data_IF_765022947550
#
_entry.id   IF_765022947550
#
_cell.length_a   1.000
_cell.length_b   1.000
_cell.length_c   1.000
_cell.angle_alpha   90.00
_cell.angle_beta   90.00
_cell.angle_gamma   90.00
#
_symmetry.space_group_name_H-M   'P 1'
#
loop_
_entity.id
_entity.type
_entity.pdbx_description
1 polymer ?
#
# COMPACT_ATOMS: atom_id res chain seq x y z
N UNK A 1 -11.67 12.76 -5.93
CA UNK A 1 -11.84 12.44 -4.35
C UNK A 1 -10.82 13.27 -3.57
N UNK A 2 -11.86 14.11 -2.56
CA UNK A 2 -10.88 15.12 -1.47
C UNK A 2 -9.83 13.82 -0.70
N UNK A 3 -9.30 14.35 0.12
CA UNK A 3 -8.70 13.59 0.85
C UNK A 3 -9.04 12.91 1.91
N UNK A 4 -10.14 13.28 2.30
CA UNK A 4 -11.03 12.41 3.54
C UNK A 4 -11.47 11.22 3.26
N UNK A 5 -12.30 11.29 2.23
CA UNK A 5 -12.55 10.10 1.47
C UNK A 5 -11.51 9.30 0.89
N UNK A 6 -10.71 9.28 0.23
CA UNK A 6 -9.34 8.79 0.12
C UNK A 6 -8.63 7.72 1.22
N UNK A 7 -8.22 8.63 1.54
CA UNK A 7 -7.67 8.10 3.31
C UNK A 7 -9.01 6.89 3.83
N UNK A 8 -10.20 7.10 3.97
CA UNK A 8 -11.21 6.44 4.02
C UNK A 8 -11.20 5.00 3.44
N UNK A 9 -11.46 5.04 2.35
CA UNK A 9 -11.16 4.27 1.13
C UNK A 9 -10.21 3.19 1.31
N UNK A 10 -8.64 3.64 1.44
CA UNK A 10 -7.87 2.55 1.74
C UNK A 10 -7.80 2.03 3.15
N UNK A 11 -8.05 3.07 4.14
CA UNK A 11 -8.33 1.94 5.17
C UNK A 11 -8.95 1.12 5.41
N UNK A 12 -10.48 1.16 4.77
CA UNK A 12 -11.30 0.01 4.67
C UNK A 12 -10.73 -1.11 3.77
N UNK A 13 -9.74 -1.01 2.87
CA UNK A 13 -8.61 -1.84 2.28
C UNK A 13 -8.13 -2.37 3.06
N UNK A 14 -7.55 -1.94 3.82
CA UNK A 14 -6.42 -2.90 4.45
C UNK A 14 -6.71 -3.01 5.90
N UNK A 15 -7.69 -2.70 6.71
CA UNK A 15 -8.45 -3.21 7.81
C UNK A 15 -8.98 -4.68 7.57
N UNK A 16 -9.59 -4.24 6.59
CA UNK A 16 -10.29 -5.41 5.93
C UNK A 16 -9.59 -6.97 5.47
N UNK A 17 -8.15 -6.54 5.79
CA UNK A 17 -7.57 -8.11 5.57
C UNK A 17 -7.19 -8.20 7.01
N UNK A 18 -7.03 -9.97 7.46
CA UNK A 18 -6.83 -10.54 8.54
C UNK A 18 -6.05 -9.71 9.59
N UNK A 19 -6.34 -9.32 10.44
CA UNK A 19 -5.58 -8.83 11.58
C UNK A 19 -4.73 -8.00 11.63
N UNK A 20 -5.30 -7.15 10.75
CA UNK A 20 -4.34 -5.91 10.32
C UNK A 20 -4.84 -4.61 11.42
N UNK A 21 -3.68 -3.76 11.67
CA UNK A 21 -4.28 -2.63 12.62
C UNK A 21 -2.96 -1.54 12.20
N UNK A 22 -4.30 -0.74 12.42
CA UNK A 22 -3.69 0.62 11.99
C UNK A 22 -2.99 1.90 12.65
N UNK A 23 -1.98 2.11 12.47
CA UNK A 23 -1.59 3.06 13.60
C UNK A 23 -0.90 4.35 12.75
N UNK A 24 -0.57 5.64 13.66
CA UNK A 24 -0.31 7.20 12.90
C UNK A 24 1.19 6.54 12.55
N UNK A 25 1.96 7.14 11.84
CA UNK A 25 3.38 6.77 12.02
C UNK A 25 4.16 8.22 11.02
N UNK A 26 4.92 8.88 11.90
CA UNK A 26 4.65 10.10 11.41
C UNK A 26 3.56 11.31 10.66
N UNK A 27 2.77 11.19 12.12
CA UNK A 27 1.60 12.03 11.31
C UNK A 27 0.75 11.40 10.48
N UNK A 28 0.62 10.45 9.43
CA UNK A 28 0.09 9.59 8.28
C UNK A 28 -0.28 8.44 8.93
N UNK A 29 -1.02 7.97 8.16
CA UNK A 29 -1.63 6.19 8.42
C UNK A 29 -0.74 5.23 7.89
N UNK A 30 -0.72 4.48 8.56
CA UNK A 30 0.29 2.95 8.55
C UNK A 30 -0.71 2.18 9.00
N UNK A 31 -0.44 0.87 8.36
CA UNK A 31 -1.09 -0.34 8.22
C UNK A 31 -0.21 -1.21 8.55
N UNK A 32 -0.44 -2.70 9.39
CA UNK A 32 0.63 -3.35 9.67
C UNK A 32 -0.23 -4.73 9.89
N UNK A 33 0.63 -5.88 9.41
CA UNK A 33 0.38 -7.08 9.96
C UNK A 33 1.31 -7.90 10.38
N UNK A 34 2.11 -8.03 11.68
CA UNK A 34 2.94 -8.01 11.89
C UNK A 34 4.33 -7.25 11.76
N UNK A 35 4.31 -6.94 10.63
CA UNK A 35 4.78 -5.43 10.18
C UNK A 35 4.58 -5.07 9.31
N UNK A 36 4.62 -3.70 9.38
CA UNK A 36 4.14 -2.46 8.24
C UNK A 36 4.42 -2.97 6.93
N UNK A 37 2.95 -2.67 6.04
CA UNK A 37 2.98 -3.22 4.58
C UNK A 37 2.51 -1.97 3.92
N UNK A 38 1.66 -1.13 4.51
CA UNK A 38 0.99 0.23 3.49
C UNK A 38 1.84 1.39 4.40
N UNK A 39 1.83 2.29 4.24
CA UNK A 39 1.71 3.61 4.53
C UNK A 39 1.14 4.85 3.67
N UNK A 40 0.32 5.32 4.20
CA UNK A 40 -0.81 6.04 3.17
C UNK A 40 -0.40 7.82 3.37
N UNK A 41 0.14 8.62 2.26
CA UNK A 41 0.31 9.97 2.19
C UNK A 41 -0.52 10.28 1.60
N UNK A 42 -1.72 10.83 2.35
CA UNK A 42 -2.48 11.70 1.92
C UNK A 42 -2.68 13.16 1.34
N UNK A 43 -1.38 13.75 2.00
CA UNK A 43 -1.37 15.08 1.82
C UNK A 43 0.57 15.65 1.11
N UNK A 44 0.67 13.69 0.63
CA UNK A 44 2.24 13.68 0.09
C UNK A 44 3.44 13.79 1.10
N UNK A 45 4.01 13.47 0.63
CA UNK A 45 5.82 13.29 1.30
C UNK A 45 7.01 14.55 0.68
N UNK A 46 7.37 15.18 1.63
CA UNK A 46 8.56 16.13 1.13
C UNK A 46 9.21 16.29 -0.20
N UNK A 47 9.43 14.65 -0.32
CA UNK A 47 9.91 14.12 -1.55
C UNK A 47 8.86 13.83 -2.79
N UNK A 48 8.01 13.99 -2.49
CA UNK A 48 6.15 13.60 -3.70
C UNK A 48 5.19 14.59 -2.96
N UNK A 49 4.74 15.70 -3.70
CA UNK A 49 3.75 16.46 -2.76
C UNK A 49 2.69 15.93 -3.46
N UNK A 50 2.60 15.02 -4.02
CA UNK A 50 0.98 14.43 -4.54
C UNK A 50 0.70 13.47 -3.03
N UNK A 51 -1.08 13.19 -3.43
CA UNK A 51 -1.59 11.78 -2.61
C UNK A 51 -0.55 10.82 -3.41
N UNK A 52 -0.38 9.86 -2.25
CA UNK A 52 0.36 8.40 -3.19
C UNK A 52 0.34 7.94 -1.63
N UNK A 53 0.67 6.40 -1.83
CA UNK A 53 0.96 5.66 -0.83
C UNK A 53 2.48 4.77 -1.36
N UNK A 54 2.63 4.17 0.07
CA UNK A 54 4.16 3.21 0.08
C UNK A 54 3.36 1.77 -0.18
N UNK A 55 3.86 0.67 -0.56
CA UNK A 55 3.32 -0.29 0.02
C UNK A 55 4.64 -1.95 -0.26
N UNK A 56 4.85 -2.26 0.40
CA UNK A 56 5.54 -3.84 0.08
C UNK A 56 5.11 -4.63 -0.92
N UNK A 57 6.72 -5.03 -1.62
CA UNK A 57 6.19 -5.33 -2.75
C UNK A 57 7.03 -7.08 -2.64
N UNK A 58 6.97 -7.71 -3.53
CA UNK A 58 8.11 -8.96 -3.67
C UNK A 58 8.98 -8.59 -4.32
N UNK A 59 10.35 -9.52 -3.75
CA UNK A 59 11.48 -9.12 -4.25
C UNK A 59 11.59 -9.38 -6.20
N UNK A 60 11.99 -8.44 -6.81
CA UNK A 60 12.25 -7.83 -8.12
C UNK A 60 10.90 -7.60 -8.71
N UNK A 61 10.04 -7.34 -8.37
CA UNK A 61 8.82 -6.70 -8.65
C UNK A 61 9.01 -4.98 -8.93
N UNK A 62 9.58 -4.31 -7.77
CA UNK A 62 9.53 -2.74 -8.17
C UNK A 62 9.66 -2.24 -9.46
N UNK A 63 10.99 -2.84 -9.88
CA UNK A 63 11.50 -2.40 -11.39
C UNK A 63 10.39 -2.64 -12.74
N UNK A 64 9.82 -3.73 -12.61
CA UNK A 64 8.96 -4.30 -13.63
C UNK A 64 7.16 -3.32 -13.77
N UNK A 65 7.01 -3.32 -11.94
CA UNK A 65 5.62 -2.42 -12.04
C UNK A 65 6.48 -0.73 -12.79
N UNK A 66 7.55 -0.42 -12.37
CA UNK A 66 7.54 1.34 -12.57
C UNK A 66 7.54 1.04 -14.07
N UNK A 67 8.20 -0.04 -14.87
CA UNK A 67 8.80 0.09 -16.21
C UNK A 67 7.25 -0.20 -16.78
N UNK A 68 6.23 -0.47 -16.40
CA UNK A 68 4.75 -1.14 -16.79
C UNK A 68 4.37 0.21 -16.84
N UNK A 69 3.62 0.76 -15.61
CA UNK A 69 3.06 2.17 -15.37
C UNK A 69 4.58 3.19 -14.42
N UNK A 70 4.85 3.86 -15.12
CA UNK A 70 5.59 5.23 -15.09
C UNK A 70 4.85 5.95 -14.40
N UNK A 71 3.68 6.29 -14.90
CA UNK A 71 2.93 7.77 -14.56
C UNK A 71 2.28 7.10 -13.39
N UNK A 72 2.36 6.20 -12.75
CA UNK A 72 1.12 5.60 -11.23
C UNK A 72 2.73 4.45 -10.25
N UNK A 73 3.37 4.51 -10.75
CA UNK A 73 4.45 3.63 -9.69
C UNK A 73 5.22 4.18 -9.99
N UNK A 74 6.34 4.47 -8.58
CA UNK A 74 7.40 5.19 -8.60
C UNK A 74 8.27 4.41 -7.74
N UNK A 75 9.77 4.71 -7.63
CA UNK A 75 10.69 4.12 -6.13
C UNK A 75 10.38 5.23 -5.30
N UNK A 76 10.19 4.65 -3.94
CA UNK A 76 9.60 5.62 -2.92
C UNK A 76 10.97 5.87 -2.41
N UNK A 77 11.32 7.06 -1.87
CA UNK A 77 12.35 7.10 -0.50
C UNK A 77 12.40 6.20 0.52
N UNK A 78 13.77 6.07 0.98
CA UNK A 78 13.65 5.27 2.33
C UNK A 78 13.30 3.80 2.13
N UNK A 79 12.01 3.52 2.04
CA UNK A 79 11.77 2.01 2.18
C UNK A 79 11.88 1.65 0.27
N UNK A 80 12.18 2.16 -0.74
CA UNK A 80 12.57 1.96 -2.02
C UNK A 80 13.55 0.79 -2.07
N UNK A 81 14.68 1.49 -1.29
CA UNK A 81 15.63 0.01 -1.23
C UNK A 81 15.51 -1.51 -0.67
N UNK A 82 14.20 -1.14 0.03
CA UNK A 82 13.55 -3.05 0.05
C UNK A 82 12.91 -3.35 -0.82
N UNK A 83 12.74 -2.82 -2.13
CA UNK A 83 11.86 -2.99 -2.81
C UNK A 83 10.45 -2.99 -2.51
N UNK A 84 10.06 -1.65 -2.22
CA UNK A 84 8.86 -1.26 -1.74
C UNK A 84 8.27 -0.26 -3.11
N UNK A 85 7.20 -0.22 -3.11
CA UNK A 85 6.87 0.70 -4.31
C UNK A 85 5.74 2.12 -4.16
N UNK A 86 6.13 2.97 -4.32
CA UNK A 86 5.19 4.34 -4.13
C UNK A 86 3.73 4.15 -5.41
N UNK A 87 2.68 4.50 -5.28
CA UNK A 87 1.43 3.97 -6.24
C UNK A 87 0.70 5.74 -5.86
N UNK A 88 0.40 6.24 -6.95
CA UNK A 88 -0.17 8.14 -6.87
C UNK A 88 -1.67 7.51 -6.80
N UNK A 89 -2.06 8.52 -6.29
CA UNK A 89 -3.38 8.20 -6.13
C UNK A 89 -3.94 9.41 -6.34
N UNK A 90 -3.35 10.59 -6.88
CA UNK A 90 -3.75 11.89 -6.77
C UNK A 90 -4.67 12.41 -8.69
N UNK A 91 -4.72 11.47 -9.22
CA UNK A 91 -5.52 11.34 -10.58
C UNK A 91 -6.24 9.99 -10.47
N UNK A 92 -7.34 9.93 -11.54
CA UNK A 92 -8.30 8.51 -11.88
C UNK A 92 -7.70 7.19 -10.79
N UNK A 93 -8.55 7.67 -9.83
CA UNK A 93 -8.04 6.06 -9.17
C UNK A 93 -8.53 4.91 -9.43
N UNK A 94 -8.23 3.69 -9.33
CA UNK A 94 -8.81 2.51 -9.67
C UNK A 94 -8.81 2.00 -8.63
N UNK A 95 -9.83 1.64 -7.50
CA UNK A 95 -9.74 1.19 -6.34
C UNK A 95 -9.87 -0.23 -6.17
N UNK A 96 -9.84 -0.88 -7.25
CA UNK A 96 -9.62 -2.55 -7.59
C UNK A 96 -8.60 -3.19 -7.38
N UNK A 97 -7.44 -1.98 -8.62
CA UNK A 97 -6.37 -2.01 -8.14
C UNK A 97 -5.21 -1.58 -7.05
N UNK A 98 -5.59 -0.83 -6.18
CA UNK A 98 -5.28 -0.28 -5.12
C UNK A 98 -5.60 -1.41 -4.08
N UNK A 99 -6.76 -1.99 -4.54
CA UNK A 99 -7.04 -3.39 -3.54
C UNK A 99 -5.84 -4.51 -3.69
N UNK A 100 -5.73 -4.62 -4.78
CA UNK A 100 -4.55 -6.21 -5.30
C UNK A 100 -3.05 -5.64 -4.70
N UNK A 101 -2.82 -3.92 -4.84
CA UNK A 101 -1.31 -3.44 -4.51
C UNK A 101 -1.42 -4.08 -2.85
N UNK A 102 -2.38 -3.24 -2.21
CA UNK A 102 -2.24 -3.79 -0.52
C UNK A 102 -2.20 -5.12 -0.60
N UNK A 103 -3.35 -6.13 -0.80
CA UNK A 103 -3.21 -7.46 -0.72
C UNK A 103 -2.32 -8.10 -0.67
N UNK A 104 -1.06 -7.57 -2.40
CA UNK A 104 0.01 -8.19 -2.58
C UNK A 104 1.24 -7.99 -1.13
N UNK A 105 0.58 -6.78 -1.04
CA UNK A 105 2.27 -6.02 0.12
C UNK A 105 1.72 -6.45 1.40
N UNK A 106 0.28 -7.17 1.65
CA UNK A 106 0.14 -7.76 2.91
C UNK A 106 0.80 -9.37 2.81
N UNK A 107 0.84 -10.00 1.43
CA UNK A 107 1.23 -11.61 1.21
C UNK A 107 2.74 -11.18 1.91
N UNK A 108 3.30 -10.03 1.31
CA UNK A 108 4.71 -9.98 1.44
C UNK A 108 5.45 -10.31 2.95
N UNK A 109 4.42 -10.04 3.59
CA UNK A 109 5.25 -10.02 5.43
C UNK A 109 4.48 -10.84 6.04
N UNK A 110 3.12 -10.96 6.28
CA UNK A 110 2.22 -11.57 6.80
C UNK A 110 2.85 -13.40 6.91
N UNK A 111 2.47 -13.78 8.06
CA UNK A 111 2.59 -15.41 8.09
C UNK A 111 1.74 -16.07 7.00
N UNK A 112 2.44 -17.20 7.19
CA UNK A 112 1.42 -18.42 6.09
C UNK A 112 -0.20 -18.72 7.13
N UNK A 113 0.00 -18.67 8.57
CA UNK A 113 -1.26 -18.44 8.90
C UNK A 113 -2.07 -17.80 8.62
N UNK A 114 -1.77 -16.45 8.36
CA UNK A 114 -2.75 -15.01 8.05
C UNK A 114 -2.44 -14.70 6.49
N UNK A 115 -1.78 -15.46 5.88
CA UNK A 115 -2.05 -15.54 4.77
C UNK A 115 -3.50 -16.58 4.13
N UNK A 116 -3.62 -17.68 5.32
CA UNK A 116 -4.60 -19.44 5.18
C UNK A 116 -5.46 -18.50 5.49
N UNK A 117 -5.75 -17.08 6.32
CA UNK A 117 -6.94 -16.99 6.50
C UNK A 117 -7.56 -15.51 5.26
N UNK A 118 -6.71 -15.20 4.76
CA UNK A 118 -6.94 -14.42 3.57
C UNK A 118 -7.83 -15.38 2.53
N UNK A 119 -7.00 -16.03 2.41
CA UNK A 119 -7.61 -17.17 1.11
C UNK A 119 -8.86 -18.11 1.46
N UNK A 120 -9.02 -18.16 2.85
CA UNK A 120 -10.25 -18.61 3.35
C UNK A 120 -11.30 -17.90 3.28
N UNK A 121 -11.04 -16.57 3.42
CA UNK A 121 -12.14 -15.40 3.22
C UNK A 121 -12.55 -15.29 2.08
N UNK A 122 -11.52 -15.79 0.71
CA UNK A 122 -12.19 -15.50 -0.39
C UNK A 122 -13.29 -16.99 -1.34
N UNK A 123 -13.42 -17.70 -0.25
CA UNK A 123 -13.73 -18.71 -0.57
C UNK A 123 -14.85 -19.01 -0.15
#
# INVERSE_FOLDING_TARGET
VDGSDLEERVRRICVNLPEVTERTSHGSPAFFVTKQFVMLWVNGHHDHDFAHLWCAAAPGIQGDLIAQSPERVFRPPYVGARGWIGVRLDSDVDFEEIEMFCEDAYRCVATKRQVALLDGSKS
#
